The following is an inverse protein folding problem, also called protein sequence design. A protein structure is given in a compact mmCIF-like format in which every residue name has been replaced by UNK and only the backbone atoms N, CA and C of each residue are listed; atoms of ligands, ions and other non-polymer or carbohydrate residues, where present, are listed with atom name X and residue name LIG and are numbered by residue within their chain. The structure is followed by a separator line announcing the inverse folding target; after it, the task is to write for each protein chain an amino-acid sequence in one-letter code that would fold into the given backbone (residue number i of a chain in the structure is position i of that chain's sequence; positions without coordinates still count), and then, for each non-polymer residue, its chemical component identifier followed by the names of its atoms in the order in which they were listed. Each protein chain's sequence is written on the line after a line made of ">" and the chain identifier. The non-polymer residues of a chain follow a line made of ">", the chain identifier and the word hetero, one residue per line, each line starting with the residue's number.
data_IF_166115398367
#
_entry.id   IF_166115398367
#
_cell.length_a   1.000
_cell.length_b   1.000
_cell.length_c   1.000
_cell.angle_alpha   90.00
_cell.angle_beta   90.00
_cell.angle_gamma   90.00
#
_symmetry.space_group_name_H-M   'P 1'
#
loop_
_entity.id
_entity.type
_entity.pdbx_description
1 polymer ?
#
# COMPACT_ATOMS: atom_id res chain seq x y z
N UNK A 1 3.11 14.10 21.16
CA UNK A 1 3.41 13.13 20.06
C UNK A 1 2.50 11.90 20.58
N UNK A 2 1.51 11.96 20.50
CA UNK A 2 0.60 10.46 21.14
C UNK A 2 0.07 9.60 20.44
N UNK A 3 0.30 9.06 20.07
CA UNK A 3 -0.39 8.51 18.82
C UNK A 3 -0.09 6.99 18.47
N UNK A 4 -0.16 5.79 19.33
CA UNK A 4 -0.59 4.83 19.90
C UNK A 4 -0.64 4.30 20.62
N UNK A 5 -2.25 3.66 20.53
CA UNK A 5 -3.28 3.49 22.08
C UNK A 5 -3.50 4.70 23.19
N UNK A 6 -4.53 4.67 23.82
CA UNK A 6 -5.27 5.37 24.81
C UNK A 6 -5.31 4.60 25.91
N UNK A 7 -5.08 3.33 25.75
CA UNK A 7 -4.06 2.23 26.85
C UNK A 7 -2.87 1.90 26.67
N UNK A 8 -2.58 1.64 27.92
CA UNK A 8 -1.10 1.61 28.04
C UNK A 8 -0.36 0.28 26.91
N UNK A 9 -0.46 -0.05 25.75
CA UNK A 9 -0.02 -0.73 24.90
C UNK A 9 0.71 -0.14 24.20
N UNK A 10 1.66 0.10 24.82
CA UNK A 10 2.86 0.28 23.96
C UNK A 10 3.35 1.25 22.47
N UNK A 11 3.19 2.10 22.77
CA UNK A 11 3.58 3.02 21.80
C UNK A 11 4.97 2.76 20.63
N UNK A 12 5.39 1.92 21.47
CA UNK A 12 6.95 1.34 20.54
C UNK A 12 6.88 0.40 19.80
N UNK A 13 5.62 -0.57 19.58
CA UNK A 13 5.48 -1.91 18.61
C UNK A 13 5.24 -2.02 17.33
N UNK A 14 6.06 -0.95 16.84
CA UNK A 14 5.82 -0.68 15.39
C UNK A 14 7.15 0.37 15.03
N UNK A 15 7.36 0.92 15.64
CA UNK A 15 8.94 1.84 15.18
C UNK A 15 10.01 1.92 16.24
N UNK A 16 10.25 1.20 16.98
CA UNK A 16 11.87 1.07 17.70
C UNK A 16 12.16 -0.40 18.45
N UNK A 17 13.64 -0.87 18.51
CA UNK A 17 13.78 -1.97 19.47
C UNK A 17 13.11 -1.61 20.91
N UNK A 18 12.34 -3.00 21.28
CA UNK A 18 11.74 -2.53 22.80
C UNK A 18 13.51 -3.83 23.76
N UNK A 19 13.95 -3.47 24.44
CA UNK A 19 15.00 -3.97 25.68
C UNK A 19 14.37 -4.76 26.15
N UNK A 20 13.45 -6.05 25.41
CA UNK A 20 13.05 -7.13 26.10
C UNK A 20 12.08 -7.33 27.51
N UNK A 21 11.48 -6.03 28.14
CA UNK A 21 11.49 -6.02 29.07
C UNK A 21 9.31 -5.93 29.14
N UNK A 22 9.11 -5.68 27.56
CA UNK A 22 7.60 -6.12 27.22
C UNK A 22 7.07 -7.15 27.42
N UNK A 23 6.38 -7.73 28.44
CA UNK A 23 6.26 -9.35 28.50
C UNK A 23 4.27 -9.07 27.55
N UNK A 24 4.39 -8.54 26.35
CA UNK A 24 3.11 -8.29 25.56
C UNK A 24 2.95 -8.82 24.18
N UNK A 25 2.03 -9.97 23.87
CA UNK A 25 1.88 -10.94 22.69
C UNK A 25 1.62 -10.51 21.61
N UNK A 26 2.14 -8.53 21.14
CA UNK A 26 1.27 -8.01 20.50
C UNK A 26 2.34 -6.98 19.44
N UNK A 27 3.63 -7.75 19.27
CA UNK A 27 5.12 -7.32 18.85
C UNK A 27 5.01 -8.05 17.37
N UNK A 28 5.27 -7.31 16.70
CA UNK A 28 5.60 -7.35 15.23
C UNK A 28 6.95 -7.81 15.17
N UNK A 29 7.56 -8.88 14.73
CA UNK A 29 8.94 -9.11 14.28
C UNK A 29 9.62 -7.84 13.36
N UNK A 30 10.71 -7.51 13.36
CA UNK A 30 10.97 -5.89 12.73
C UNK A 30 11.49 -6.56 11.34
N UNK A 31 12.15 -7.75 10.79
CA UNK A 31 12.34 -8.88 9.51
C UNK A 31 10.87 -9.40 8.84
N UNK A 32 9.56 -8.85 9.49
CA UNK A 32 8.78 -8.60 9.15
C UNK A 32 7.78 -7.50 8.23
N UNK A 33 7.84 -7.62 6.57
CA UNK A 33 7.23 -6.42 6.19
C UNK A 33 5.86 -6.32 6.38
N UNK A 34 5.27 -4.62 6.76
CA UNK A 34 4.13 -4.34 6.19
C UNK A 34 3.36 -4.42 4.67
N UNK A 35 2.32 -4.97 4.48
CA UNK A 35 1.45 -4.71 3.52
C UNK A 35 -0.03 -3.86 3.58
N UNK A 36 -0.19 -2.78 3.61
CA UNK A 36 -1.48 -2.33 3.30
C UNK A 36 -2.00 -2.52 2.01
N UNK A 37 -3.37 -2.77 1.99
CA UNK A 37 -3.89 -3.37 0.95
C UNK A 37 -4.36 -2.13 0.31
N UNK A 38 -4.66 -1.23 0.41
CA UNK A 38 -5.49 0.58 -0.17
C UNK A 38 -5.31 1.65 1.05
N UNK A 39 -4.76 2.34 0.43
CA UNK A 39 -4.14 3.97 0.87
C UNK A 39 -4.42 4.63 -0.26
N UNK A 40 -5.19 5.71 0.18
CA UNK A 40 -4.94 7.17 -0.82
C UNK A 40 -3.47 7.78 -0.40
N UNK A 41 -2.97 7.94 -0.54
CA UNK A 41 -1.75 9.00 -0.76
C UNK A 41 -1.25 9.85 -1.14
N UNK A 42 -2.13 9.89 -2.39
CA UNK A 42 -2.43 11.39 -3.13
C UNK A 42 -2.71 12.51 -2.01
N UNK A 43 -3.73 12.97 -1.32
CA UNK A 43 -4.48 13.36 -0.53
C UNK A 43 -3.08 14.13 0.71
N UNK A 44 -2.28 13.38 0.54
CA UNK A 44 -1.57 13.77 1.82
C UNK A 44 0.21 13.61 1.76
N UNK A 45 0.62 13.63 0.15
CA UNK A 45 1.53 13.43 -0.11
C UNK A 45 2.87 14.48 0.31
N UNK A 46 2.72 15.55 0.37
CA UNK A 46 3.18 16.87 1.08
C UNK A 46 3.57 16.21 3.01
N UNK A 47 2.35 15.59 2.70
CA UNK A 47 2.76 15.20 4.59
C UNK A 47 3.04 13.82 4.70
N UNK A 48 2.68 13.09 3.85
CA UNK A 48 3.72 11.62 4.09
C UNK A 48 4.86 11.85 3.95
N UNK A 49 5.72 12.71 3.20
CA UNK A 49 7.26 13.04 3.54
C UNK A 49 7.58 13.06 4.79
N UNK A 50 7.08 13.94 5.85
CA UNK A 50 7.22 13.88 7.19
C UNK A 50 6.82 12.39 7.83
N UNK A 51 5.36 11.81 7.60
CA UNK A 51 4.72 11.18 8.62
C UNK A 51 5.38 9.38 7.96
N UNK A 52 5.71 9.24 6.69
CA UNK A 52 6.75 8.16 6.33
C UNK A 52 7.83 8.27 6.62
N UNK A 53 8.28 9.12 6.88
CA UNK A 53 10.02 9.36 7.29
C UNK A 53 10.23 9.48 8.79
N UNK A 54 8.96 9.21 9.81
CA UNK A 54 8.86 9.27 10.87
C UNK A 54 8.64 7.67 11.54
N UNK A 55 8.66 6.48 10.29
CA UNK A 55 8.98 5.08 10.37
C UNK A 55 10.85 5.18 10.78
N UNK A 56 10.64 5.64 12.13
CA UNK A 56 12.48 5.53 12.29
C UNK A 56 13.24 4.64 11.43
N UNK A 57 14.42 4.45 11.11
CA UNK A 57 15.22 3.56 10.57
C UNK A 57 16.09 2.93 12.23
N UNK A 58 15.12 2.12 12.69
CA UNK A 58 16.37 1.06 13.74
C UNK A 58 16.36 -0.22 12.75
N UNK A 59 17.48 -0.47 12.85
CA UNK A 59 18.04 -2.10 12.25
C UNK A 59 17.35 -3.31 13.16
N UNK A 60 16.88 -3.94 12.28
CA UNK A 60 16.81 -3.85 10.63
C UNK A 60 15.86 -3.48 10.21
N UNK A 61 16.03 -2.71 9.00
CA UNK A 61 14.92 -1.52 8.45
C UNK A 61 14.01 -2.40 7.93
N UNK A 62 12.27 -2.47 8.49
CA UNK A 62 11.47 -2.89 8.14
C UNK A 62 10.93 -2.32 7.00
N UNK A 63 10.36 -3.22 6.03
CA UNK A 63 9.92 -3.38 4.40
C UNK A 63 8.17 -2.76 4.49
N UNK A 64 8.04 -1.56 3.68
CA UNK A 64 7.10 -1.12 3.65
C UNK A 64 6.05 -1.20 2.36
N UNK A 65 5.07 -1.78 2.10
CA UNK A 65 4.45 -1.98 0.82
C UNK A 65 3.08 -1.45 1.31
N UNK A 66 2.68 -0.34 0.12
CA UNK A 66 1.11 0.25 -0.08
C UNK A 66 0.55 0.25 -1.59
N UNK A 67 -0.48 -0.61 -1.36
CA UNK A 67 -1.23 -0.43 -2.57
C UNK A 67 -1.77 1.38 -2.60
N UNK A 68 -1.55 1.74 -2.97
CA UNK A 68 -1.80 3.12 -3.43
C UNK A 68 -3.56 3.60 -4.46
N UNK A 69 -4.53 3.97 -4.18
CA UNK A 69 -5.44 3.64 -4.89
C UNK A 69 -5.70 5.49 -5.58
N UNK A 70 -5.42 5.34 -6.66
CA UNK A 70 -5.94 6.61 -6.92
C UNK A 70 -7.40 6.72 -8.10
N UNK A 71 -8.02 6.64 -7.69
CA UNK A 71 -9.64 6.54 -7.69
C UNK A 71 -10.35 7.76 -8.65
N UNK A 72 -9.66 8.77 -8.73
CA UNK A 72 -9.98 9.94 -9.74
C UNK A 72 -9.17 10.07 -10.85
N UNK A 73 -9.49 11.13 -11.92
CA UNK A 73 -8.28 10.98 -12.83
C UNK A 73 -7.40 11.94 -12.62
N UNK A 74 -7.62 12.68 -11.66
CA UNK A 74 -6.14 14.01 -11.39
C UNK A 74 -5.24 13.30 -10.47
N UNK A 75 -5.48 11.70 -9.93
CA UNK A 75 -4.71 11.06 -9.11
C UNK A 75 -3.76 10.02 -10.14
N UNK A 76 -4.30 10.18 -11.57
CA UNK A 76 -3.41 9.04 -12.20
C UNK A 76 -2.10 9.59 -12.63
N UNK A 77 -1.65 10.66 -12.58
CA UNK A 77 -0.57 11.05 -13.12
C UNK A 77 0.50 11.05 -11.80
N UNK A 78 0.30 10.83 -10.54
CA UNK A 78 1.17 11.19 -9.85
C UNK A 78 2.53 10.43 -9.63
N UNK A 79 3.77 10.94 -9.61
CA UNK A 79 5.05 10.16 -9.37
C UNK A 79 4.87 9.56 -8.08
N UNK A 80 5.57 8.12 -8.35
CA UNK A 80 5.30 7.06 -7.04
C UNK A 80 6.56 7.88 -6.26
N UNK A 81 6.30 7.93 -4.67
CA UNK A 81 7.00 8.69 -3.99
C UNK A 81 8.11 8.11 -3.57
N UNK A 82 8.21 6.84 -3.72
CA UNK A 82 9.19 5.58 -3.51
C UNK A 82 10.47 6.17 -4.22
N UNK A 83 11.10 6.95 -4.81
CA UNK A 83 12.04 7.58 -5.19
C UNK A 83 12.79 8.14 -4.12
N UNK A 84 12.26 8.47 -2.60
CA UNK A 84 12.96 8.86 -1.39
C UNK A 84 13.39 8.17 -0.28
N UNK A 85 12.55 6.57 -0.22
CA UNK A 85 13.06 5.85 0.56
C UNK A 85 12.76 4.83 -0.30
N UNK A 86 14.13 3.89 0.12
CA UNK A 86 14.48 2.56 -0.39
C UNK A 86 13.87 1.24 0.38
N UNK A 87 12.96 1.66 1.89
CA UNK A 87 11.99 0.37 2.33
C UNK A 87 10.86 1.12 2.27
N UNK A 88 10.36 1.63 1.05
CA UNK A 88 9.10 1.95 1.16
C UNK A 88 8.62 1.50 0.01
N UNK A 89 7.73 1.05 -0.71
CA UNK A 89 7.16 0.38 -1.63
C UNK A 89 5.36 0.62 -1.65
N UNK A 90 5.47 2.18 -3.52
CA UNK A 90 4.00 1.93 -3.48
C UNK A 90 3.94 1.26 -4.71
N UNK A 91 2.58 1.01 -4.57
CA UNK A 91 1.96 0.14 -6.32
C UNK A 91 1.02 1.01 -6.55
N UNK A 92 0.90 1.53 -7.75
CA UNK A 92 -0.28 2.43 -8.03
C UNK A 92 -1.79 1.34 -8.39
N UNK A 93 -3.02 1.71 -8.16
CA UNK A 93 -3.79 1.29 -8.52
C UNK A 93 -4.61 2.85 -9.38
N UNK A 94 -5.42 1.93 -10.83
CA UNK A 94 -6.14 3.82 -11.12
C UNK A 94 -7.17 3.13 -11.36
N UNK A 95 -8.89 3.90 -11.28
CA UNK A 95 -10.07 3.94 -11.19
C UNK A 95 -10.65 4.70 -11.10
N UNK A 96 -11.56 4.87 -11.58
CA UNK A 96 -13.20 6.05 -11.78
C UNK A 96 -13.90 5.43 -10.55
N UNK A 97 -13.87 6.16 -9.37
CA UNK A 97 -14.61 5.30 -7.91
C UNK A 97 -15.50 6.14 -8.36
N UNK A 98 -17.04 5.50 -7.92
CA UNK A 98 -18.39 6.49 -8.11
C UNK A 98 -18.70 7.41 -7.91
N UNK A 99 -18.25 8.02 -6.96
CA UNK A 99 -18.38 9.55 -6.22
C UNK A 99 -17.79 10.61 -6.99
N UNK A 100 -16.47 9.93 -7.94
CA UNK A 100 -16.22 11.02 -8.59
C UNK A 100 -16.70 10.96 -10.20
N UNK A 101 -18.00 9.95 -10.39
CA UNK A 101 -18.12 10.18 -11.53
C UNK A 101 -18.57 11.56 -12.15
N UNK A 102 -18.29 11.78 -13.08
CA UNK A 102 -19.20 13.36 -13.93
C UNK A 102 -19.08 12.86 -15.43
N UNK A 103 -20.43 13.02 -16.08
CA UNK A 103 -21.02 12.28 -17.31
C UNK A 103 -20.26 13.04 -18.42
N UNK A 104 -20.08 14.57 -17.95
CA UNK A 104 -19.59 15.63 -19.58
C UNK A 104 -17.85 14.67 -19.52
N UNK A 105 -17.18 14.62 -19.11
CA UNK A 105 -15.88 14.02 -18.99
C UNK A 105 -15.79 12.77 -19.23
N UNK A 106 -17.07 12.07 -18.87
CA UNK A 106 -16.84 10.18 -19.01
C UNK A 106 -16.17 9.37 -20.28
N UNK A 107 -16.02 9.96 -21.12
CA UNK A 107 -15.65 9.18 -22.04
C UNK A 107 -13.78 9.71 -21.92
N UNK A 108 -13.65 10.94 -21.69
CA UNK A 108 -12.44 11.45 -21.80
C UNK A 108 -11.37 10.65 -20.79
N UNK A 109 -12.75 10.92 -19.46
CA UNK A 109 -11.93 9.45 -18.50
C UNK A 109 -11.48 8.06 -18.51
N UNK A 110 -12.39 7.57 -19.75
CA UNK A 110 -12.10 6.16 -20.18
C UNK A 110 -10.92 6.20 -21.01
N UNK A 111 -10.48 7.16 -22.20
CA UNK A 111 -10.14 7.49 -22.58
C UNK A 111 -8.68 7.49 -21.98
N UNK A 112 -8.27 8.15 -21.49
CA UNK A 112 -7.23 8.46 -20.05
C UNK A 112 -6.78 7.48 -19.67
N UNK A 113 -8.00 6.68 -18.68
CA UNK A 113 -7.85 5.58 -18.14
C UNK A 113 -7.20 4.13 -18.74
N UNK A 114 -7.36 4.40 -19.93
CA UNK A 114 -6.71 3.24 -21.26
C UNK A 114 -5.33 3.59 -21.31
N UNK A 115 -5.35 5.00 -21.83
CA UNK A 115 -3.78 5.52 -22.41
C UNK A 115 -2.89 4.80 -21.16
N UNK A 116 -2.96 5.23 -19.72
CA UNK A 116 -2.26 5.13 -18.00
C UNK A 116 -1.89 3.69 -18.21
N UNK A 117 -3.14 2.34 -18.59
CA UNK A 117 -2.66 1.16 -18.30
C UNK A 117 -1.76 0.86 -19.76
N UNK A 118 -1.95 1.37 -21.33
CA UNK A 118 -1.24 1.08 -22.05
C UNK A 118 0.17 1.38 -21.94
N UNK A 119 0.60 2.75 -21.63
CA UNK A 119 1.43 3.12 -21.12
C UNK A 119 2.43 2.79 -19.85
N UNK A 120 2.07 2.25 -18.62
CA UNK A 120 1.92 1.49 -17.48
C UNK A 120 2.92 -0.31 -18.40
N UNK A 121 1.90 -0.44 -19.18
CA UNK A 121 2.41 -2.27 -19.31
C UNK A 121 3.58 -2.10 -19.92
N UNK A 122 3.92 -0.82 -20.62
CA UNK A 122 5.15 -0.89 -21.80
C UNK A 122 6.05 -0.33 -21.03
N UNK A 123 6.18 0.16 -19.94
CA UNK A 123 6.99 0.84 -18.88
C UNK A 123 7.73 -0.34 -18.74
N UNK A 124 9.45 0.04 -18.62
CA UNK A 124 9.75 -1.57 -18.22
C UNK A 124 10.47 -0.85 -16.87
N UNK A 125 9.98 0.24 -16.11
CA UNK A 125 10.44 0.60 -15.08
C UNK A 125 9.26 -0.24 -13.83
N UNK A 126 9.23 -1.16 -13.51
CA UNK A 126 8.61 -1.84 -12.30
C UNK A 126 7.81 -1.01 -11.28
N UNK A 127 8.55 -0.30 -10.66
CA UNK A 127 7.95 0.97 -10.15
C UNK A 127 6.94 2.06 -10.34
N UNK A 128 6.31 2.08 -12.18
CA UNK A 128 5.81 2.73 -12.44
C UNK A 128 4.16 1.61 -12.79
N UNK A 129 4.39 0.49 -12.69
CA UNK A 129 3.81 -0.86 -12.75
C UNK A 129 2.21 -0.22 -12.42
N UNK A 130 1.02 0.06 -12.81
CA UNK A 130 -0.07 -0.25 -12.43
C UNK A 130 -0.82 -1.61 -11.60
N UNK A 131 -0.77 -1.92 -11.22
CA UNK A 131 -1.09 -3.20 -10.48
C UNK A 131 -2.52 -3.61 -10.32
N UNK A 132 -3.49 -2.77 -10.43
CA UNK A 132 -5.16 -3.00 -10.59
C UNK A 132 -5.82 -2.02 -10.95
N UNK A 133 -6.87 -2.36 -11.73
CA UNK A 133 -8.07 -1.17 -12.51
C UNK A 133 -8.92 -1.36 -10.93
N UNK A 134 -9.45 0.33 -10.72
CA UNK A 134 -10.42 0.40 -9.57
C UNK A 134 -9.54 1.63 -8.71
N UNK A 135 -9.68 1.55 -7.30
CA UNK A 135 -11.14 1.91 -7.09
C UNK A 135 -12.41 1.96 -7.88
N UNK A 136 -13.20 1.00 -8.49
CA UNK A 136 -14.40 1.13 -8.69
C UNK A 136 -15.65 0.45 -8.26
N UNK A 137 -16.79 0.69 -8.43
CA UNK A 137 -18.28 0.06 -7.60
C UNK A 137 -19.15 0.92 -7.62
N UNK A 138 -20.33 0.69 -6.85
CA UNK A 138 -21.45 1.57 -6.53
C UNK A 138 -21.06 1.94 -4.80
N UNK A 139 -21.83 3.60 -4.95
CA UNK A 139 -21.94 4.54 -3.91
C UNK A 139 -23.62 4.94 -3.63
N UNK A 140 -23.97 4.34 -2.32
CA UNK A 140 -25.52 4.90 -2.54
C UNK A 140 -25.43 6.60 -2.17
N UNK A 141 -23.80 7.20 -1.54
CA UNK A 141 -23.95 8.68 -1.21
C UNK A 141 -23.58 9.28 -2.58
N UNK A 142 -23.28 8.94 -4.16
CA UNK A 142 -22.81 9.24 -4.98
C UNK A 142 -23.85 10.01 -5.59
N UNK A 143 -23.45 11.25 -6.11
CA UNK A 143 -24.79 12.31 -7.30
C UNK A 143 -25.00 11.25 -8.34
N UNK A 144 -23.96 10.06 -9.14
CA UNK A 144 -24.79 9.39 -10.28
C UNK A 144 -25.42 8.74 -9.78
N UNK A 145 -26.84 8.44 -10.93
CA UNK A 145 -27.72 7.66 -11.27
C UNK A 145 -27.09 6.02 -10.46
N UNK A 146 -27.59 5.02 -9.99
CA UNK A 146 -27.02 3.88 -10.19
C UNK A 146 -27.06 2.64 -11.28
N UNK A 147 -27.76 3.43 -12.40
CA UNK A 147 -27.59 2.63 -13.42
C UNK A 147 -26.43 3.45 -14.42
N UNK A 148 -26.39 5.06 -13.90
CA UNK A 148 -24.83 5.52 -14.47
C UNK A 148 -23.98 4.41 -13.98
N UNK A 149 -23.30 4.11 -12.68
CA UNK A 149 -22.75 3.74 -12.15
C UNK A 149 -22.50 2.05 -11.93
N UNK A 150 -23.52 1.44 -12.28
CA UNK A 150 -23.56 -0.03 -12.92
C UNK A 150 -22.62 0.39 -14.27
N UNK A 151 -23.03 1.00 -15.17
CA UNK A 151 -22.55 1.40 -16.64
C UNK A 151 -20.90 1.51 -16.32
N UNK A 152 -20.50 2.40 -15.37
CA UNK A 152 -19.24 2.49 -14.92
C UNK A 152 -18.36 1.31 -14.93
N UNK A 153 -18.82 1.36 -13.58
CA UNK A 153 -18.05 -0.60 -13.06
C UNK A 153 -18.01 -1.46 -14.44
N UNK A 154 -19.14 -1.76 -15.04
CA UNK A 154 -19.06 -2.41 -16.39
C UNK A 154 -17.73 -2.31 -17.15
N UNK A 155 -17.63 -1.00 -17.53
CA UNK A 155 -16.83 -0.84 -18.49
C UNK A 155 -15.22 -0.55 -17.55
N UNK A 156 -14.94 -0.89 -16.68
CA UNK A 156 -13.89 -0.88 -15.83
C UNK A 156 -13.61 -2.08 -15.42
N UNK A 157 -14.33 -3.39 -15.89
CA UNK A 157 -14.42 -4.25 -15.32
C UNK A 157 -13.83 -5.41 -16.69
N UNK A 158 -14.40 -4.25 -17.87
CA UNK A 158 -14.11 -4.75 -19.30
C UNK A 158 -12.59 -4.32 -19.30
N UNK A 159 -12.03 -3.42 -18.57
CA UNK A 159 -10.53 -3.00 -19.20
C UNK A 159 -9.65 -3.50 -18.10
N UNK A 160 -10.33 -3.97 -17.23
CA UNK A 160 -9.63 -5.09 -16.33
C UNK A 160 -9.01 -6.58 -17.01
N UNK A 161 -10.37 -6.66 -17.48
CA UNK A 161 -10.26 -8.36 -18.10
C UNK A 161 -9.36 -8.15 -19.45
N UNK A 162 -9.27 -6.91 -20.50
CA UNK A 162 -8.57 -6.95 -21.24
C UNK A 162 -7.05 -7.13 -21.04
N UNK A 163 -6.97 -6.27 -20.20
CA UNK A 163 -5.29 -6.39 -19.53
C UNK A 163 -4.93 -6.76 -18.56
N UNK A 164 -5.56 -7.74 -18.66
CA UNK A 164 -5.70 -9.24 -17.23
C UNK A 164 -4.91 -8.93 -16.20
N UNK A 165 -5.58 -7.42 -15.59
CA UNK A 165 -5.48 -6.78 -13.90
C UNK A 165 -6.31 -7.54 -13.21
N UNK A 166 -6.22 -7.02 -11.87
CA UNK A 166 -6.90 -7.40 -10.59
C UNK A 166 -7.87 -6.51 -10.81
N UNK A 167 -8.67 -6.68 -9.77
CA UNK A 167 -9.67 -4.99 -9.78
C UNK A 167 -10.20 -4.91 -8.42
N UNK A 168 -9.96 -3.80 -8.06
CA UNK A 168 -10.25 -3.40 -6.53
C UNK A 168 -11.79 -2.78 -6.72
N UNK A 169 -12.57 -3.15 -5.76
CA UNK A 169 -13.97 -3.26 -5.61
C UNK A 169 -14.56 -1.94 -4.42
N UNK A 170 -15.07 -1.11 -4.57
CA UNK A 170 -15.96 -0.58 -3.77
C UNK A 170 -17.72 -0.70 -3.85
N UNK A 171 -17.89 -1.05 -2.66
CA UNK A 171 -19.21 -0.73 -2.45
C UNK A 171 -19.93 -0.64 -1.36
N UNK A 172 -21.09 1.10 -0.88
CA UNK A 172 -21.77 1.21 -0.28
C UNK A 172 -22.62 1.27 -0.02
N UNK A 173 -23.32 0.70 0.86
CA UNK A 173 -25.19 0.72 0.74
C UNK A 173 -25.87 -0.68 0.74
N UNK A 174 -26.03 -1.37 1.48
CA UNK A 174 -26.19 -2.51 1.88
C UNK A 174 -26.39 -3.21 0.67
N UNK A 175 -27.86 -2.49 0.13
CA UNK A 175 -28.99 -2.30 -1.04
C UNK A 175 -28.29 -2.84 -2.30
N UNK A 176 -26.92 -2.28 -2.30
CA UNK A 176 -26.13 -2.15 -3.47
C UNK A 176 -25.36 -3.16 -3.95
N UNK A 177 -25.34 -3.99 -2.94
CA UNK A 177 -23.59 -5.45 -2.53
C UNK A 177 -24.32 -6.36 -3.76
N UNK A 178 -25.39 -6.73 -3.88
CA UNK A 178 -26.56 -7.57 -4.82
C UNK A 178 -25.79 -7.32 -6.20
N UNK A 179 -26.45 -5.73 -6.58
CA UNK A 179 -26.01 -5.26 -7.71
C UNK A 179 -24.59 -5.63 -8.53
N UNK A 180 -24.08 -4.88 -7.42
CA UNK A 180 -22.26 -5.36 -7.63
C UNK A 180 -22.03 -6.81 -7.93
N UNK A 181 -22.72 -7.67 -7.26
CA UNK A 181 -22.14 -9.19 -7.20
C UNK A 181 -22.89 -9.85 -8.63
N UNK A 182 -24.00 -9.43 -9.12
CA UNK A 182 -24.75 -9.63 -9.98
C UNK A 182 -24.37 -9.12 -11.29
N UNK A 183 -23.37 -7.91 -11.13
CA UNK A 183 -22.73 -6.88 -12.27
C UNK A 183 -21.73 -7.96 -12.65
N UNK A 184 -20.87 -8.26 -11.48
CA UNK A 184 -19.24 -9.33 -11.71
C UNK A 184 -19.94 -10.57 -12.03
N UNK A 185 -20.61 -11.20 -11.92
CA UNK A 185 -21.20 -12.39 -12.08
C UNK A 185 -21.60 -12.61 -13.43
N UNK A 186 -22.32 -11.38 -13.84
CA UNK A 186 -22.95 -11.75 -15.60
C UNK A 186 -21.37 -11.46 -16.18
N UNK A 187 -20.85 -10.17 -16.08
CA UNK A 187 -19.33 -9.67 -17.06
C UNK A 187 -18.05 -10.37 -17.13
N UNK A 188 -17.80 -10.87 -15.79
CA UNK A 188 -16.22 -11.65 -15.76
C UNK A 188 -16.78 -13.16 -15.81
N UNK A 189 -16.50 -14.19 -17.07
CA UNK A 189 -16.26 -15.03 -17.20
C UNK A 189 -15.56 -15.92 -16.57
N UNK A 190 -14.09 -15.77 -16.71
CA UNK A 190 -13.15 -16.07 -15.65
C UNK A 190 -13.28 -16.02 -14.27
N UNK A 191 -13.92 -17.36 -13.99
CA UNK A 191 -13.75 -16.94 -12.38
C UNK A 191 -12.81 -17.17 -11.39
N UNK A 192 -11.32 -17.19 -12.24
CA UNK A 192 -10.29 -17.35 -11.68
C UNK A 192 -9.92 -15.61 -11.47
N UNK A 193 -10.44 -14.81 -11.98
CA UNK A 193 -10.27 -13.09 -11.98
C UNK A 193 -9.99 -12.90 -10.25
N UNK A 194 -8.74 -12.48 -10.47
CA UNK A 194 -8.64 -11.17 -9.05
C UNK A 194 -8.91 -10.53 -8.72
N UNK A 195 -10.02 -10.37 -7.67
CA UNK A 195 -10.69 -9.47 -6.93
C UNK A 195 -10.32 -9.04 -5.80
N UNK A 196 -10.50 -7.98 -4.92
CA UNK A 196 -10.38 -7.23 -3.97
C UNK A 196 -11.65 -6.55 -4.04
N UNK A 197 -12.35 -6.54 -3.04
CA UNK A 197 -13.48 -6.14 -2.31
C UNK A 197 -13.00 -5.42 -0.99
N UNK A 198 -12.72 -3.60 -1.33
CA UNK A 198 -12.41 -3.14 -0.37
C UNK A 198 -13.62 -2.91 1.24
N UNK A 199 -13.04 -2.65 2.10
CA UNK A 199 -13.49 -2.24 3.29
C UNK A 199 -14.75 -2.43 3.46
N UNK A 200 -15.17 -4.26 3.72
CA UNK A 200 -15.63 -5.02 4.44
C UNK A 200 -16.03 -4.59 6.28
N UNK A 201 -17.47 -4.44 6.87
CA UNK A 201 -17.33 -4.31 7.68
C UNK A 201 -19.44 -4.15 8.12
N UNK A 202 -19.41 -3.76 9.42
CA UNK A 202 -20.93 -4.15 9.60
C UNK A 202 -22.08 -3.86 9.11
N UNK A 203 -22.10 -2.45 8.19
CA UNK A 203 -22.39 -2.22 6.99
C UNK A 203 -23.05 -3.11 6.05
N UNK A 204 -22.14 -4.02 6.10
CA UNK A 204 -22.12 -4.94 4.48
C UNK A 204 -23.37 -5.76 4.45
N UNK A 205 -23.73 -6.39 3.46
CA UNK A 205 -24.59 -7.11 2.94
C UNK A 205 -23.51 -8.89 2.93
N UNK A 206 -23.21 -9.52 4.44
CA UNK A 206 -22.47 -10.57 4.48
C UNK A 206 -22.81 -11.64 3.73
N UNK A 207 -24.16 -11.77 3.45
CA UNK A 207 -24.96 -13.23 2.88
C UNK A 207 -24.22 -12.93 1.59
N UNK A 208 -24.29 -11.92 0.73
CA UNK A 208 -23.83 -11.53 -0.71
C UNK A 208 -21.88 -11.53 -0.47
N UNK A 209 -21.42 -10.95 0.42
CA UNK A 209 -20.24 -11.56 0.45
C UNK A 209 -19.47 -12.91 0.43
N UNK A 210 -20.69 -13.61 0.82
CA UNK A 210 -19.84 -15.16 1.34
C UNK A 210 -19.88 -15.53 -0.43
N UNK A 211 -21.42 -15.21 -0.88
CA UNK A 211 -21.72 -15.70 -2.20
C UNK A 211 -20.91 -14.95 -3.47
N UNK A 212 -19.82 -13.98 -3.41
CA UNK A 212 -18.72 -13.52 -3.89
C UNK A 212 -17.79 -14.05 -3.93
N UNK A 213 -17.28 -14.75 -1.89
CA UNK A 213 -16.12 -15.34 -2.00
C UNK A 213 -16.08 -17.07 -2.49
N UNK A 214 -17.41 -17.40 -2.46
CA UNK A 214 -18.02 -18.80 -3.19
C UNK A 214 -17.94 -19.01 -4.68
N UNK A 215 -18.27 -17.69 -5.38
CA UNK A 215 -18.64 -17.51 -6.67
C UNK A 215 -16.63 -17.30 -7.39
N UNK A 216 -15.69 -16.61 -6.96
CA UNK A 216 -14.58 -15.86 -6.95
C UNK A 216 -13.51 -17.10 -6.73
N UNK A 217 -13.06 -18.15 -6.89
CA UNK A 217 -12.02 -18.39 -6.03
C UNK A 217 -10.43 -17.94 -5.32
N UNK A 218 -10.49 -16.62 -6.14
CA UNK A 218 -9.03 -15.54 -6.32
C UNK A 218 -9.72 -14.61 -5.89
N UNK A 219 -10.78 -14.11 -5.15
CA UNK A 219 -11.54 -12.70 -4.77
C UNK A 219 -11.02 -12.81 -3.06
N UNK A 220 -10.83 -11.62 -2.77
CA UNK A 220 -10.57 -11.72 -1.77
C UNK A 220 -11.18 -9.84 -0.76
N UNK A 221 -11.13 -10.07 0.73
CA UNK A 221 -11.87 -9.00 1.19
C UNK A 221 -11.01 -8.32 2.09
N UNK A 222 -10.95 -6.88 1.87
CA UNK A 222 -10.67 -5.94 2.44
C UNK A 222 -11.09 -5.75 3.70
N UNK A 223 -10.47 -5.69 5.32
CA UNK A 223 -10.87 -5.00 6.49
C UNK A 223 -9.64 -4.16 7.03
N UNK A 224 -10.15 -3.23 7.26
CA UNK A 224 -9.76 -1.68 7.77
C UNK A 224 -9.99 -1.12 9.34
N UNK A 225 -9.70 -0.47 9.76
CA UNK A 225 -9.74 0.37 11.28
C UNK A 225 -11.45 0.38 11.20
N UNK A 226 -12.46 0.66 10.21
CA UNK A 226 -13.72 0.84 10.67
C UNK A 226 -14.50 -0.18 11.29
N UNK A 227 -13.95 -1.72 11.32
CA UNK A 227 -14.53 -2.51 12.35
C UNK A 227 -14.50 -2.41 14.18
N UNK A 228 -13.58 -1.84 14.07
CA UNK A 228 -13.45 -1.16 15.58
C UNK A 228 -14.83 -0.27 16.26
N UNK A 229 -15.19 0.57 15.12
CA UNK A 229 -16.82 1.17 15.34
C UNK A 229 -17.86 0.40 15.74
N UNK A 230 -17.76 -0.64 16.45
CA UNK A 230 -18.85 -1.61 17.28
C UNK A 230 -19.17 -0.18 17.55
N UNK A 231 -20.97 -1.09 17.74
CA UNK A 231 -21.99 -0.70 18.93
C UNK A 231 -22.48 -1.80 19.21
N UNK A 232 -23.64 -1.70 20.33
CA UNK A 232 -24.24 -2.96 20.72
C UNK A 232 -25.37 -2.78 19.48
N UNK A 233 -25.40 -2.75 18.30
CA UNK A 233 -26.25 -2.76 17.45
C UNK A 233 -26.07 -4.46 16.57
N UNK A 234 -27.56 -4.43 16.45
CA UNK A 234 -27.75 -6.06 15.96
C UNK A 234 -26.39 -6.01 14.79
N UNK A 235 -26.70 -5.44 13.57
CA UNK A 235 -25.19 -5.70 12.31
C UNK A 235 -24.30 -5.59 13.23
N UNK A 236 -23.83 -5.22 13.74
CA UNK A 236 -22.26 -5.44 14.35
C UNK A 236 -22.05 -6.21 15.30
N UNK A 237 -23.22 -7.22 15.82
CA UNK A 237 -22.87 -8.82 16.60
C UNK A 237 -23.62 -9.26 15.58
N UNK A 238 -23.59 -9.43 14.33
CA UNK A 238 -24.14 -10.05 13.33
C UNK A 238 -22.47 -10.33 12.20
N UNK A 239 -22.16 -8.53 12.46
CA UNK A 239 -20.48 -9.14 11.96
C UNK A 239 -19.92 -9.82 12.64
N UNK A 240 -19.78 -9.89 13.98
CA UNK A 240 -18.74 -10.68 14.96
C UNK A 240 -19.04 -11.80 14.54
N UNK A 241 -20.26 -12.28 14.66
CA UNK A 241 -20.25 -14.13 14.49
C UNK A 241 -20.31 -14.44 13.43
N UNK A 242 -20.30 -13.58 12.31
CA UNK A 242 -19.92 -14.05 11.00
C UNK A 242 -18.69 -14.06 11.06
N UNK A 243 -17.35 -12.89 11.12
CA UNK A 243 -15.94 -13.53 11.39
C UNK A 243 -15.49 -14.40 12.25
N UNK A 244 -16.17 -14.90 13.26
CA UNK A 244 -15.90 -16.00 14.04
C UNK A 244 -16.33 -17.35 13.45
N UNK A 245 -17.75 -17.60 12.88
CA UNK A 245 -18.08 -18.81 11.99
C UNK A 245 -17.33 -19.14 10.40
N UNK A 246 -16.23 -18.09 10.20
CA UNK A 246 -15.47 -18.32 8.64
C UNK A 246 -14.51 -17.89 9.31
N UNK A 247 -14.05 -18.02 10.32
CA UNK A 247 -12.56 -18.14 10.99
C UNK A 247 -11.61 -19.25 10.57
N UNK A 248 -12.15 -20.40 10.40
CA UNK A 248 -11.33 -21.15 9.42
C UNK A 248 -10.98 -20.66 8.41
N UNK A 249 -10.97 -20.26 7.12
CA UNK A 249 -11.11 -19.74 6.29
C UNK A 249 -10.44 -18.42 5.49
N UNK A 250 -11.20 -17.92 6.51
CA UNK A 250 -10.92 -16.27 6.51
C UNK A 250 -9.56 -15.88 6.59
N UNK A 251 -8.41 -15.97 6.36
CA UNK A 251 -6.86 -16.24 7.01
C UNK A 251 -6.71 -15.86 5.16
N UNK A 252 -7.27 -16.94 4.32
CA UNK A 252 -6.69 -17.38 2.85
C UNK A 252 -7.37 -16.33 1.91
N UNK A 253 -8.35 -15.26 2.75
CA UNK A 253 -9.33 -14.27 1.71
C UNK A 253 -9.38 -13.16 2.06
N UNK A 254 -8.28 -12.81 3.26
CA UNK A 254 -8.42 -11.67 4.02
C UNK A 254 -7.09 -10.44 3.90
N UNK A 255 -7.83 -9.53 3.49
CA UNK A 255 -6.53 -8.04 3.30
C UNK A 255 -6.64 -7.32 4.44
N UNK A 256 -6.00 -6.91 5.54
CA UNK A 256 -5.79 -5.54 5.83
C UNK A 256 -5.50 -4.92 5.27
N UNK A 257 -6.07 -3.31 5.71
CA UNK A 257 -5.95 -2.35 4.97
C UNK A 257 -6.24 -1.00 5.99
N UNK A 258 -5.74 0.07 5.54
CA UNK A 258 -6.08 1.35 6.41
C UNK A 258 -7.12 1.78 5.89
N UNK A 259 -7.37 1.93 4.40
CA UNK A 259 -8.33 3.53 3.70
C UNK A 259 -7.60 4.67 3.87
N UNK A 260 -6.64 4.87 5.08
CA UNK A 260 -5.89 6.16 5.13
C UNK A 260 -5.47 7.11 4.07
N UNK A 261 -6.29 8.26 4.30
CA UNK A 261 -6.63 8.48 5.79
C UNK A 261 -8.12 8.79 6.49
N UNK A 262 -8.86 8.11 6.17
CA UNK A 262 -10.37 8.28 6.24
C UNK A 262 -10.97 7.40 7.19
N UNK A 263 -10.21 6.04 7.65
CA UNK A 263 -10.89 5.52 8.68
C UNK A 263 -9.98 4.94 9.54
N UNK A 264 -9.40 5.51 10.61
CA UNK A 264 -8.51 5.26 11.49
C UNK A 264 -9.13 4.39 12.58
N UNK A 265 -8.90 3.44 12.95
CA UNK A 265 -9.16 2.62 14.01
C UNK A 265 -9.55 3.40 15.30
N UNK A 266 -10.68 3.46 15.54
CA UNK A 266 -11.60 4.08 17.16
C UNK A 266 -10.65 4.72 18.04
N UNK A 267 -9.73 4.16 18.09
CA UNK A 267 -8.79 4.02 19.90
C UNK A 267 -7.70 5.22 18.90
N UNK A 268 -7.25 5.76 17.79
CA UNK A 268 -6.65 6.37 16.67
C UNK A 268 -6.97 7.97 16.78
N UNK A 269 -6.30 9.18 17.29
CA UNK A 269 -6.96 9.98 16.52
C UNK A 269 -5.85 10.74 15.90
N UNK A 270 -6.23 11.86 15.09
CA UNK A 270 -5.52 13.53 14.96
C UNK A 270 -4.46 12.41 13.57
N UNK A 271 -3.32 13.19 13.44
CA UNK A 271 -2.40 12.45 13.03
C UNK A 271 -2.30 11.00 13.46
N UNK A 272 -1.79 9.68 12.39
CA UNK A 272 -1.36 8.61 13.10
C UNK A 272 -0.59 7.91 12.00
N UNK A 273 0.53 6.86 12.18
CA UNK A 273 0.59 6.01 11.22
C UNK A 273 -0.09 4.92 10.75
N UNK A 274 -0.27 4.94 9.46
CA UNK A 274 -1.18 3.65 8.73
C UNK A 274 -0.91 2.59 9.50
N UNK A 275 0.31 2.04 9.84
CA UNK A 275 1.22 0.73 10.18
C UNK A 275 0.78 0.66 11.89
N UNK A 276 0.24 1.85 12.28
CA UNK A 276 -0.28 1.17 14.12
C UNK A 276 -1.98 1.02 13.77
N UNK A 277 -2.61 1.44 12.85
CA UNK A 277 -3.86 1.14 12.17
C UNK A 277 -4.00 -0.22 11.60
N UNK A 278 -3.31 -0.61 11.11
CA UNK A 278 -3.46 -2.03 10.52
C UNK A 278 -2.69 -3.07 11.72
N UNK A 279 -2.21 -3.00 12.67
CA UNK A 279 -1.95 -3.64 13.57
C UNK A 279 -3.47 -3.33 15.10
N UNK A 280 -3.78 -2.11 15.05
CA UNK A 280 -4.79 -2.03 15.81
C UNK A 280 -5.94 -3.25 15.01
N UNK A 281 -6.02 -2.88 13.99
CA UNK A 281 -7.14 -3.62 13.03
C UNK A 281 -7.02 -5.40 13.10
N UNK A 282 -5.93 -5.84 13.10
CA UNK A 282 -5.09 -7.12 13.45
C UNK A 282 -5.31 -7.70 14.73
N UNK A 283 -5.08 -6.77 16.19
CA UNK A 283 -5.26 -6.91 17.57
C UNK A 283 -6.88 -7.41 17.35
N UNK A 284 -7.70 -6.18 16.65
CA UNK A 284 -9.26 -6.06 17.03
C UNK A 284 -9.54 -7.67 16.55
N UNK A 285 -9.30 -7.67 15.21
CA UNK A 285 -9.81 -9.44 14.72
C UNK A 285 -8.95 -10.57 15.61
N UNK A 286 -7.97 -10.67 16.35
CA UNK A 286 -7.56 -11.76 17.15
C UNK A 286 -8.29 -11.83 18.60
N UNK A 287 -8.87 -10.60 18.84
CA UNK A 287 -9.54 -10.52 20.59
C UNK A 287 -10.88 -11.20 19.99
N UNK A 288 -11.58 -11.07 18.57
CA UNK A 288 -12.94 -11.25 18.26
C UNK A 288 -12.60 -13.00 17.81
N UNK A 289 -11.88 -13.41 17.26
CA UNK A 289 -11.71 -14.40 16.51
C UNK A 289 -11.05 -15.36 17.91
N UNK A 290 -11.70 -16.12 18.82
CA UNK A 290 -10.98 -16.79 19.96
C UNK A 290 -10.13 -18.10 19.71
N UNK A 291 -9.14 -18.30 18.36
CA UNK A 291 -8.47 -19.20 17.82
C UNK A 291 -6.86 -19.01 18.28
N UNK A 292 -6.53 -19.51 18.86
CA UNK A 292 -5.21 -19.31 19.56
C UNK A 292 -4.17 -19.64 18.21
N UNK A 293 -4.44 -20.22 16.93
CA UNK A 293 -3.71 -19.98 15.94
C UNK A 293 -3.70 -18.96 15.18
N UNK A 294 -4.80 -17.93 15.71
CA UNK A 294 -5.30 -16.84 14.47
C UNK A 294 -4.49 -15.78 15.39
N UNK A 295 -3.38 -15.54 15.67
CA UNK A 295 -3.07 -14.52 16.31
C UNK A 295 -2.70 -13.11 15.29
N UNK A 296 -2.00 -12.05 16.08
CA UNK A 296 -2.18 -10.66 15.53
C UNK A 296 -1.00 -11.11 14.21
N UNK A 297 0.16 -11.79 14.03
CA UNK A 297 1.05 -11.90 13.58
C UNK A 297 0.91 -12.76 12.19
N UNK A 298 0.05 -13.91 12.53
CA UNK A 298 -0.39 -14.56 11.81
C UNK A 298 -1.55 -13.72 10.09
N UNK A 299 -2.43 -12.85 11.39
CA UNK A 299 -2.96 -11.96 10.25
C UNK A 299 -2.23 -11.11 9.25
N UNK A 300 -1.33 -10.74 9.58
CA UNK A 300 -0.37 -10.02 9.07
C UNK A 300 0.21 -10.69 8.39
N UNK A 301 0.88 -11.90 8.78
CA UNK A 301 1.91 -12.49 7.42
C UNK A 301 0.42 -13.17 6.57
N UNK A 302 -0.50 -13.50 6.86
CA UNK A 302 -1.55 -14.21 5.69
C UNK A 302 -2.18 -12.80 5.04
N UNK A 303 -2.39 -11.84 5.42
CA UNK A 303 -3.00 -10.27 5.08
C UNK A 303 -1.75 -10.51 3.82
N UNK A 304 -0.04 -10.13 4.15
CA UNK A 304 0.84 -10.05 3.22
C UNK A 304 1.02 -10.49 2.27
N UNK A 305 1.05 -12.10 2.54
CA UNK A 305 0.73 -13.43 1.34
C UNK A 305 -0.70 -13.22 0.06
N UNK A 306 -1.76 -12.62 0.73
CA UNK A 306 -3.00 -12.07 0.17
C UNK A 306 -2.88 -11.58 -0.72
N UNK A 307 -2.21 -10.30 -0.62
CA UNK A 307 -1.84 -8.70 -0.90
C UNK A 307 -0.76 -9.06 -2.17
N UNK A 308 0.06 -9.82 -2.02
CA UNK A 308 1.14 -10.07 -2.52
C UNK A 308 0.46 -11.36 -4.37
N UNK A 309 -0.58 -12.27 -3.49
CA UNK A 309 -0.95 -12.93 -4.50
C UNK A 309 -2.23 -12.03 -5.31
N UNK A 310 -3.08 -11.24 -4.97
CA UNK A 310 -4.04 -10.62 -5.46
C UNK A 310 -3.52 -9.36 -6.32
N UNK A 311 -2.57 -8.47 -5.92
CA UNK A 311 -1.98 -7.61 -6.87
C UNK A 311 -0.56 -7.93 -7.03
N UNK A 312 0.10 -8.35 -6.48
CA UNK A 312 1.80 -8.10 -7.09
C UNK A 312 2.43 -9.53 -7.86
N UNK A 313 1.44 -9.69 -8.80
CA UNK A 313 2.24 -11.23 -9.53
C UNK A 313 3.76 -10.97 -9.70
N UNK A 314 3.87 -12.42 -9.67
CA UNK A 314 4.86 -13.48 -9.38
C UNK A 314 6.34 -13.14 -9.99
N UNK A 315 5.85 -12.51 -11.09
CA UNK A 315 7.50 -11.31 -11.90
C UNK A 315 7.43 -10.33 -11.62
N UNK A 316 6.67 -9.45 -10.85
CA UNK A 316 7.10 -8.38 -10.06
C UNK A 316 7.73 -8.29 -8.96
N UNK A 317 7.40 -9.14 -8.62
CA UNK A 317 8.62 -9.75 -6.79
C UNK A 317 9.88 -10.39 -7.03
N UNK A 318 10.08 -11.22 -8.18
CA UNK A 318 11.42 -11.75 -8.04
C UNK A 318 12.50 -11.32 -8.56
N UNK A 319 12.07 -9.87 -9.96
CA UNK A 319 12.93 -8.70 -10.17
C UNK A 319 13.97 -7.89 -9.30
N UNK A 320 12.48 -7.75 -7.69
CA UNK A 320 13.59 -6.81 -6.28
C UNK A 320 14.37 -7.61 -5.64
N UNK A 321 14.64 -8.71 -5.89
CA UNK A 321 15.12 -9.60 -4.90
C UNK A 321 16.55 -9.71 -4.92
N UNK A 322 16.64 -9.80 -6.24
CA UNK A 322 18.54 -9.70 -6.79
C UNK A 322 19.60 -8.36 -7.02
N UNK A 323 18.81 -7.38 -6.02
CA UNK A 323 20.01 -6.35 -5.56
C UNK A 323 20.01 -6.59 -4.01
N UNK A 324 21.26 -7.01 -3.36
CA UNK A 324 22.07 -6.40 -2.26
C UNK A 324 21.03 -7.32 -0.95
N UNK A 325 21.62 -8.61 -1.69
CA UNK A 325 22.00 -9.46 -0.37
C UNK A 325 23.36 -10.45 -0.90
N UNK A 326 24.37 -10.51 -1.13
CA UNK A 326 25.86 -11.09 -1.33
C UNK A 326 26.05 -11.49 0.62
N UNK A 327 25.31 -11.99 0.62
CA UNK A 327 25.65 -13.43 1.95
C UNK A 327 26.44 -14.40 1.44
N UNK A 328 27.65 -14.21 1.58
CA UNK A 328 28.70 -15.57 1.80
C UNK A 328 27.94 -16.95 2.05
N UNK A 329 27.65 -17.26 0.83
CA UNK A 329 27.97 -19.21 1.13
C UNK A 329 28.76 -19.35 1.17
N UNK A 330 28.91 -19.93 2.55
CA UNK A 330 30.36 -21.17 2.91
C UNK A 330 29.73 -21.10 4.22
N UNK A 331 28.59 -22.81 4.35
CA UNK A 331 28.09 -23.40 5.83
C UNK A 331 27.95 -24.70 5.57
N UNK A 332 28.55 -25.02 4.99
CA UNK A 332 28.35 -26.46 5.19
C UNK A 332 29.66 -27.44 4.43
N UNK A 333 30.52 -27.37 5.27
CA UNK A 333 31.39 -29.33 5.50
C UNK A 333 31.75 -28.64 6.52
N UNK A 334 31.89 -30.38 7.67
CA UNK A 334 32.98 -31.32 8.19
C UNK A 334 33.97 -30.13 9.33
N UNK A 335 33.55 -30.42 10.68
CA UNK A 335 34.83 -30.55 11.59
C UNK A 335 34.08 -31.53 12.51
N UNK A 336 34.87 -32.58 12.42
CA UNK A 336 34.70 -33.82 13.49
C UNK A 336 35.99 -33.11 14.38
N UNK A 337 35.66 -33.75 15.59
CA UNK A 337 36.26 -33.88 16.83
C UNK A 337 37.84 -33.82 16.76
N UNK A 338 37.85 -32.89 17.22
CA UNK A 338 39.22 -32.91 18.03
C UNK A 338 40.52 -32.28 19.25
N UNK A 339 39.80 -32.89 20.38
CA UNK A 339 40.70 -32.04 21.64
C UNK A 339 42.39 -32.70 21.38
N UNK A 340 43.33 -31.20 21.51
CA UNK A 340 44.83 -31.73 22.73
C UNK A 340 45.08 -30.20 22.52
N UNK A 341 45.68 -29.98 23.61
CA UNK A 341 46.37 -28.92 23.99
C UNK A 341 47.74 -27.64 24.48
N UNK A 342 47.36 -26.51 24.44
CA UNK A 342 48.61 -25.82 25.15
C UNK A 342 50.40 -25.62 24.26
N UNK A 343 50.36 -24.29 24.58
CA UNK A 343 51.63 -23.74 24.76
C UNK A 343 52.11 -22.46 23.65
N UNK A 344 52.49 -21.38 24.91
CA UNK A 344 53.25 -19.96 24.98
C UNK A 344 53.75 -19.69 23.78
N UNK A 345 54.01 -18.44 23.52
CA UNK A 345 55.13 -17.69 23.36
C UNK A 345 55.14 -16.20 23.06
N UNK A 346 56.10 -15.25 23.44
CA UNK A 346 56.22 -13.78 23.85
C UNK A 346 56.59 -13.32 22.26
N UNK A 347 56.42 -11.95 22.02
CA UNK A 347 57.90 -10.75 21.74
C UNK A 347 57.41 -10.20 20.14
N UNK A 348 56.90 -8.89 20.60
CA UNK A 348 58.18 -7.62 20.49
C UNK A 348 58.42 -7.10 19.58
N UNK A 349 58.30 -6.05 18.94
CA UNK A 349 58.80 -4.66 18.13
C UNK A 349 59.32 -4.43 16.93
N UNK A 350 58.93 -2.82 16.49
CA UNK A 350 59.34 -2.11 15.64
C UNK A 350 59.67 -2.22 14.38
N UNK A 351 59.69 -1.34 13.42
CA UNK A 351 59.75 -0.46 12.88
C UNK A 351 59.45 0.59 11.87
N UNK A 352 59.83 1.88 11.69
CA UNK A 352 60.00 2.67 11.16
C UNK A 352 59.88 2.42 9.44
N UNK A 353 59.29 3.09 8.18
CA UNK A 353 60.25 3.91 7.70
C UNK A 353 59.66 4.77 6.28
N UNK A 354 59.45 6.33 6.37
CA UNK A 354 58.74 6.79 5.54
C UNK A 354 59.48 6.95 3.87
N UNK A 355 58.96 7.05 2.33
CA UNK A 355 59.48 7.55 1.52
C UNK A 355 58.40 7.97 0.59
N UNK A 356 58.48 9.22 -0.08
CA UNK A 356 58.02 10.89 -0.67
C UNK A 356 57.55 10.09 -2.30
N UNK A 357 56.88 10.85 -2.74
CA UNK A 357 56.27 11.59 -4.11
C UNK A 357 56.48 11.24 -5.17
N UNK A 358 55.80 11.01 -6.20
CA UNK A 358 55.54 11.85 -7.35
C UNK A 358 54.51 12.11 -8.26
N UNK A 359 54.01 12.88 -8.19
CA UNK A 359 53.42 13.70 -9.29
C UNK A 359 53.04 13.85 -11.02
N UNK A 360 51.03 13.04 -11.06
CA UNK A 360 51.07 13.64 -12.46
C UNK A 360 49.43 14.35 -12.82
N UNK A 361 49.44 15.24 -12.55
CA UNK A 361 48.47 16.17 -13.00
C UNK A 361 48.06 16.60 -14.36
N UNK A 362 47.12 16.20 -15.06
CA UNK A 362 46.29 17.67 -15.91
C UNK A 362 44.89 17.69 -15.74
N UNK A 363 44.91 18.59 -15.49
CA UNK A 363 43.89 19.99 -15.83
C UNK A 363 42.44 19.74 -16.71
N UNK A 364 41.51 20.25 -15.86
CA UNK A 364 40.35 21.49 -16.04
C UNK A 364 39.67 21.44 -17.46
N UNK A 365 38.31 21.34 -16.97
CA UNK A 365 37.40 22.28 -17.46
C UNK A 365 35.78 22.83 -16.38
N UNK A 366 35.47 23.62 -16.24
CA UNK A 366 34.63 24.41 -15.37
C UNK A 366 33.51 25.02 -16.29
N UNK A 367 32.44 24.60 -15.85
CA UNK A 367 30.99 25.31 -15.44
C UNK A 367 29.45 24.84 -16.16
N UNK A 368 28.95 24.40 -15.48
CA UNK A 368 28.21 25.67 -14.87
C UNK A 368 27.25 25.23 -13.48
N UNK A 369 27.20 26.61 -13.04
CA UNK A 369 26.06 26.30 -11.58
C UNK A 369 24.82 27.23 -12.23
N UNK A 370 23.45 26.54 -11.79
CA UNK A 370 22.35 26.79 -11.88
C UNK A 370 22.08 27.19 -10.62
N UNK A 371 21.54 28.44 -9.83
CA UNK A 371 21.04 28.71 -8.62
C UNK A 371 19.63 28.96 -8.76
N UNK A 372 19.02 28.17 -8.03
CA UNK A 372 17.06 28.55 -7.93
C UNK A 372 17.03 29.13 -7.33
N UNK A 373 16.48 30.71 -7.66
CA UNK A 373 15.70 31.65 -6.90
C UNK A 373 14.48 31.34 -6.33
N UNK A 374 15.27 31.39 -4.56
CA UNK A 374 14.12 31.46 -3.60
C UNK A 374 13.04 31.97 -4.23
N UNK A 375 11.41 32.38 -4.39
CA UNK A 375 10.31 33.06 -4.58
C UNK A 375 9.60 33.03 -2.90
N UNK A 376 10.62 33.82 -2.41
CA UNK A 376 9.72 34.78 -1.28
C UNK A 376 8.02 35.26 -1.67
N UNK A 377 7.18 34.86 -1.89
CA UNK A 377 5.71 35.17 -2.24
C UNK A 377 5.03 35.62 -0.47
N UNK A 378 5.59 36.92 -0.30
CA UNK A 378 4.97 37.56 1.14
C UNK A 378 3.66 37.65 1.43
N UNK A 379 3.13 37.15 2.25
CA UNK A 379 1.85 37.38 2.63
C UNK A 379 1.35 39.15 2.70
N UNK A 380 0.25 39.60 1.76
CA UNK A 380 -0.41 40.52 2.06
C UNK A 380 -2.16 40.45 1.31
N UNK A 381 -3.02 40.86 2.62
CA UNK A 381 -4.11 41.00 2.01
C UNK A 381 -4.92 41.81 0.92
N UNK A 382 -6.10 40.98 0.57
CA UNK A 382 -6.88 41.40 0.53
C UNK A 382 -7.88 40.92 -1.22
N UNK A 383 -8.97 40.39 -0.76
CA UNK A 383 -10.36 40.41 -1.95
C UNK A 383 -9.85 39.66 -3.74
N UNK A 384 -11.24 39.45 -3.67
CA UNK A 384 -11.94 38.62 -5.01
C UNK A 384 -11.06 38.97 -6.42
N UNK A 385 -10.90 38.07 -7.24
CA UNK A 385 -11.46 38.10 -8.52
C UNK A 385 -11.57 36.78 -8.61
N UNK A 386 -12.48 36.75 -9.91
CA UNK A 386 -12.57 35.21 -10.63
C UNK A 386 -11.51 35.33 -11.67
N UNK A 387 -11.12 34.23 -12.64
CA UNK A 387 -10.04 34.03 -13.54
C UNK A 387 -10.45 32.94 -14.18
N UNK A 388 -10.56 32.95 -15.61
CA UNK A 388 -10.77 31.32 -15.93
C UNK A 388 -9.42 30.29 -16.16
N UNK A 389 -9.86 29.26 -16.23
CA UNK A 389 -9.07 28.39 -16.33
C UNK A 389 -9.05 28.01 -18.22
N UNK A 390 -7.73 28.72 -18.79
CA UNK A 390 -7.61 27.92 -19.69
C UNK A 390 -6.89 26.93 -20.04
N UNK A 391 -7.36 25.75 -20.57
CA UNK A 391 -7.22 24.30 -20.40
C UNK A 391 -5.68 24.38 -21.87
N UNK A 392 -4.26 24.11 -21.34
CA UNK A 392 -3.23 23.76 -22.07
C UNK A 392 -3.30 22.56 -22.69
N UNK A 393 -3.23 22.28 -24.85
CA UNK A 393 -3.26 20.96 -24.71
C UNK A 393 -2.09 19.79 -24.38
N UNK A 394 -2.58 18.65 -24.67
CA UNK A 394 -1.30 17.65 -24.16
C UNK A 394 -0.23 17.46 -25.14
N UNK A 395 -0.15 17.66 -25.95
CA UNK A 395 1.33 17.99 -26.90
C UNK A 395 2.16 19.04 -26.49
N UNK A 396 2.20 19.82 -25.24
CA UNK A 396 2.60 20.33 -24.74
C UNK A 396 3.56 19.50 -23.42
N UNK A 397 2.77 18.40 -22.80
CA UNK A 397 3.42 17.51 -21.91
C UNK A 397 4.33 16.44 -22.07
N UNK A 398 4.01 16.18 -23.40
CA UNK A 398 5.08 14.94 -23.90
C UNK A 398 6.40 15.74 -24.02
N UNK A 399 6.29 17.23 -24.43
CA UNK A 399 7.96 17.95 -24.42
C UNK A 399 8.60 17.35 -23.11
N UNK A 400 7.61 18.09 -22.16
CA UNK A 400 8.42 18.50 -20.55
C UNK A 400 8.58 16.81 -19.78
N UNK A 401 7.72 15.69 -20.68
CA UNK A 401 8.47 14.41 -20.22
C UNK A 401 9.65 13.82 -20.72
N UNK A 402 9.81 14.25 -21.75
CA UNK A 402 11.02 13.97 -22.46
C UNK A 402 12.01 14.93 -22.09
N UNK A 403 12.14 16.36 -21.27
CA UNK A 403 13.35 17.11 -20.40
C UNK A 403 13.88 16.44 -19.04
N UNK A 404 12.74 15.50 -18.65
CA UNK A 404 13.09 15.10 -17.56
C UNK A 404 13.69 13.30 -17.23
N UNK A 405 13.80 12.94 -18.61
CA UNK A 405 14.66 11.74 -18.85
C UNK A 405 16.03 11.97 -19.99
N UNK A 406 16.74 13.45 -19.95
CA UNK A 406 18.09 13.28 -20.39
C UNK A 406 18.69 13.52 -19.25
#
# INVERSE_FOLDING_TARGET
>A
MNHCFVDNSCITSVSFHCDQKCGQQNHIPPNIPIFDGHIHLNPIIPKIQSDLVSVRVASPIREFHFINNNHKPDEWLIPNPSSFLSHVHVYPTIGIHPKYFDSKSLYQNFDDLKNYLEISRNDQNLKNKIVAVGECGLDETSMATIDHQIFVLEKQIDLAIHYHLPIVLHCRGTHLYRKLFDCLRSRISDRNMRLHWHCINSNANLHIVDLFLNEFPNSYIGINGSITYETNTERSLMFKNWLVDRSPFLPDRLILETDYPYLPPRNLHGIYDPSCALLATATYLSKTIVDPSQTILSYICSSNKNIKLVCLSSTQLQKRSTTSILIHKNCEDKVNLDYKPILNNNSTNNSHNDINYNNKATVFHHEDSVNFLMYDTVYNSGELAESQKERVPIHSYVKILMMYLA
#
